data_IF_874673565903
#
_entry.id   IF_874673565903
#
_cell.length_a   1.000
_cell.length_b   1.000
_cell.length_c   1.000
_cell.angle_alpha   90.00
_cell.angle_beta   90.00
_cell.angle_gamma   90.00
#
_symmetry.space_group_name_H-M   'P 1'
#
loop_
_entity.id
_entity.type
_entity.pdbx_description
1 polymer ?
#
# COMPACT_ATOMS: atom_id res chain seq x y z
N UNK A 1 15.92 -17.94 -26.68
CA UNK A 1 16.02 -16.75 -25.48
C UNK A 1 14.80 -15.68 -25.89
N UNK A 2 14.10 -15.79 -25.32
CA UNK A 2 12.81 -14.99 -25.12
C UNK A 2 12.26 -14.76 -24.06
N UNK A 3 12.75 -13.57 -22.99
CA UNK A 3 11.45 -13.29 -22.28
C UNK A 3 10.50 -12.68 -22.15
N UNK A 4 9.59 -13.02 -22.25
CA UNK A 4 7.92 -12.04 -22.77
C UNK A 4 7.03 -12.73 -21.80
N UNK A 5 7.33 -12.76 -20.68
CA UNK A 5 5.70 -13.06 -19.81
C UNK A 5 5.08 -11.75 -18.77
N UNK A 6 5.06 -10.45 -19.53
CA UNK A 6 4.94 -9.42 -18.53
C UNK A 6 3.55 -8.83 -19.16
N UNK A 7 2.61 -10.05 -19.74
CA UNK A 7 1.60 -9.60 -20.71
C UNK A 7 0.11 -10.35 -19.88
N UNK A 8 -0.52 -9.35 -18.74
CA UNK A 8 -1.81 -9.73 -18.65
C UNK A 8 -2.22 -8.60 -17.77
N UNK A 9 -2.91 -7.13 -18.13
CA UNK A 9 -3.69 -6.08 -17.63
C UNK A 9 -3.43 -5.37 -16.29
N UNK A 10 -2.55 -5.99 -14.94
CA UNK A 10 -2.68 -5.41 -14.08
C UNK A 10 -1.87 -4.09 -13.83
N UNK A 11 -2.20 -3.37 -14.20
CA UNK A 11 -2.37 -1.79 -13.85
C UNK A 11 -1.39 -2.08 -12.30
N UNK A 12 -0.02 -1.61 -12.08
CA UNK A 12 0.60 -2.00 -11.08
C UNK A 12 -0.63 -0.54 -10.43
N UNK A 13 -1.10 -1.21 -8.57
CA UNK A 13 -1.72 -0.45 -8.05
C UNK A 13 -1.12 0.48 -7.61
N UNK A 14 -0.05 0.90 -7.53
CA UNK A 14 0.71 2.21 -7.29
C UNK A 14 1.33 2.23 -8.74
N UNK A 15 1.14 2.76 -9.41
CA UNK A 15 2.18 3.84 -10.49
C UNK A 15 3.57 4.45 -9.88
N UNK A 16 4.85 3.72 -10.35
CA UNK A 16 5.85 4.32 -9.80
C UNK A 16 5.77 5.72 -10.52
N UNK A 17 5.48 6.49 -10.01
CA UNK A 17 5.76 7.63 -10.28
C UNK A 17 6.56 8.70 -9.69
N UNK A 18 7.13 7.99 -8.37
CA UNK A 18 7.83 8.87 -7.20
C UNK A 18 9.17 8.25 -7.11
N UNK A 19 10.27 9.72 -6.96
CA UNK A 19 12.02 8.10 -6.44
C UNK A 19 11.79 8.28 -5.16
N UNK A 20 10.85 8.54 -4.71
CA UNK A 20 10.52 8.39 -3.03
C UNK A 20 10.51 6.83 -2.34
N UNK A 21 9.30 6.52 -3.73
CA UNK A 21 9.37 5.16 -3.34
C UNK A 21 10.17 3.34 -3.86
N UNK A 22 11.54 4.23 -4.08
CA UNK A 22 12.28 3.48 -4.45
C UNK A 22 13.35 3.60 -3.51
N UNK A 23 13.33 4.58 -2.39
CA UNK A 23 13.86 4.94 -1.07
C UNK A 23 13.77 3.00 -0.29
N UNK A 24 14.86 2.36 -0.25
CA UNK A 24 15.34 1.04 0.69
C UNK A 24 14.11 1.50 2.26
N UNK A 25 13.60 0.92 2.65
CA UNK A 25 12.61 1.01 3.73
C UNK A 25 13.01 -0.32 4.62
N UNK A 26 12.96 -0.42 5.96
CA UNK A 26 13.29 -1.47 6.62
C UNK A 26 12.13 -1.31 7.52
N UNK A 27 11.37 -2.26 7.66
CA UNK A 27 9.97 -2.35 8.53
C UNK A 27 10.05 -4.25 8.44
N UNK A 28 9.75 -4.56 10.04
CA UNK A 28 8.90 -5.74 10.53
C UNK A 28 8.34 -5.42 11.36
N UNK A 29 6.84 -5.79 11.05
CA UNK A 29 5.72 -5.31 11.46
C UNK A 29 4.15 -6.42 11.46
N UNK A 30 3.72 -7.12 12.10
CA UNK A 30 2.81 -7.65 12.42
C UNK A 30 1.50 -7.14 13.31
N UNK A 31 0.47 -6.40 12.89
CA UNK A 31 -0.60 -5.92 13.58
C UNK A 31 -1.34 -5.19 12.51
N UNK A 32 -2.00 -4.25 12.89
CA UNK A 32 -2.99 -3.21 12.38
C UNK A 32 -2.44 -2.99 10.87
N UNK A 33 -3.17 -2.67 9.83
CA UNK A 33 -2.27 -2.20 8.56
C UNK A 33 -2.23 -0.17 9.12
N UNK A 34 -2.78 0.20 9.62
CA UNK A 34 -2.72 1.58 10.23
C UNK A 34 -0.99 1.28 10.47
N UNK A 35 -0.71 0.88 10.97
CA UNK A 35 0.80 0.94 11.82
C UNK A 35 1.62 0.49 11.47
N UNK A 36 1.42 -0.17 10.46
CA UNK A 36 2.52 -0.60 8.67
C UNK A 36 2.77 0.53 8.33
N UNK A 37 1.45 1.39 7.84
CA UNK A 37 1.34 2.37 6.36
C UNK A 37 2.29 3.42 7.26
N UNK A 38 2.01 4.25 8.40
CA UNK A 38 2.29 5.22 9.72
C UNK A 38 4.17 5.27 9.55
N UNK A 39 4.51 3.73 9.76
CA UNK A 39 6.16 3.35 9.88
C UNK A 39 6.84 3.86 8.74
N UNK A 40 5.97 3.13 7.45
CA UNK A 40 6.68 3.18 6.16
C UNK A 40 6.53 4.86 5.81
N UNK A 41 5.37 5.31 6.22
CA UNK A 41 5.16 7.29 6.28
C UNK A 41 6.30 7.96 7.08
N UNK A 42 6.95 7.50 8.09
CA UNK A 42 7.90 8.18 8.24
C UNK A 42 9.05 7.77 8.31
N UNK A 43 9.39 6.77 7.33
CA UNK A 43 10.56 6.47 7.19
C UNK A 43 10.53 7.56 5.54
N UNK A 44 9.65 7.58 4.95
CA UNK A 44 9.64 8.12 3.69
C UNK A 44 9.18 9.78 3.75
N UNK A 45 9.14 10.28 5.30
CA UNK A 45 8.68 11.66 5.26
C UNK A 45 6.67 11.66 4.60
N UNK A 46 6.16 10.98 4.45
CA UNK A 46 4.41 11.16 3.91
C UNK A 46 3.87 11.29 4.85
N UNK A 47 3.11 12.07 4.87
CA UNK A 47 1.60 11.89 5.95
C UNK A 47 0.77 10.72 5.44
N UNK A 48 0.35 10.05 6.49
CA UNK A 48 -0.52 8.94 6.66
C UNK A 48 -2.01 9.70 6.97
N UNK A 49 -3.20 8.92 6.09
CA UNK A 49 -4.12 9.98 6.12
C UNK A 49 -4.93 8.58 5.64
N UNK A 50 -6.56 8.61 6.28
CA UNK A 50 -7.71 7.57 6.29
C UNK A 50 -8.98 7.75 5.63
N UNK A 51 -9.15 7.41 4.22
CA UNK A 51 -10.30 7.77 3.69
C UNK A 51 -11.47 6.75 3.39
N UNK A 52 -12.72 6.65 3.20
CA UNK A 52 -13.40 6.10 3.58
C UNK A 52 -14.37 5.73 5.26
N UNK A 53 -15.21 5.18 4.89
CA UNK A 53 -16.02 4.59 6.27
C UNK A 53 -15.21 3.85 7.14
N UNK A 54 -15.08 4.24 8.66
CA UNK A 54 -14.06 3.60 9.65
C UNK A 54 -14.89 2.35 9.40
N UNK A 55 -14.20 1.45 9.13
CA UNK A 55 -14.67 -0.13 9.38
C UNK A 55 -14.50 -0.69 10.86
N UNK A 56 -15.11 -0.84 11.50
CA UNK A 56 -14.80 -1.25 13.03
C UNK A 56 -14.06 -2.67 13.05
N UNK A 57 -13.76 -3.20 11.49
CA UNK A 57 -12.77 -4.10 11.17
C UNK A 57 -11.55 -3.82 11.38
N UNK A 58 -10.44 -4.41 12.26
CA UNK A 58 -9.08 -4.26 11.95
C UNK A 58 -8.53 -4.98 11.18
N UNK A 59 -7.46 -4.58 10.33
CA UNK A 59 -7.23 -5.77 8.94
C UNK A 59 -5.76 -5.68 9.48
N UNK A 60 -5.37 -7.13 10.05
CA UNK A 60 -3.97 -7.56 10.29
C UNK A 60 -3.28 -7.68 9.08
N UNK A 61 -1.77 -7.33 8.76
CA UNK A 61 -0.64 -7.27 7.83
C UNK A 61 0.39 -7.77 8.31
N UNK A 62 1.07 -8.80 8.04
CA UNK A 62 2.32 -9.22 8.07
C UNK A 62 3.21 -8.67 7.29
N UNK A 63 4.17 -7.45 7.31
CA UNK A 63 5.15 -7.34 6.40
C UNK A 63 6.39 -7.03 6.98
N UNK A 64 7.34 -7.78 6.05
CA UNK A 64 8.86 -8.30 6.58
C UNK A 64 9.79 -7.71 5.25
N UNK A 65 9.93 -6.33 5.57
CA UNK A 65 11.49 -6.24 4.52
C UNK A 65 12.19 -5.64 5.32
N UNK A 66 13.37 -6.29 4.54
CA UNK A 66 14.41 -5.19 5.32
C UNK A 66 15.50 -4.04 4.36
N UNK A 67 15.61 -3.12 4.28
CA UNK A 67 16.09 -2.30 2.82
C UNK A 67 16.09 -3.02 1.81
N UNK A 68 14.36 -3.13 1.76
CA UNK A 68 13.78 -3.23 0.71
C UNK A 68 12.87 -1.92 0.34
N UNK A 69 12.91 -1.84 -0.99
CA UNK A 69 11.97 -0.57 -1.84
C UNK A 69 11.02 -0.65 -1.40
N UNK A 70 10.10 1.22 -1.15
CA UNK A 70 8.99 1.05 -0.34
C UNK A 70 7.84 0.74 -0.88
N UNK A 71 7.99 0.56 -2.50
CA UNK A 71 7.04 0.12 -3.52
C UNK A 71 6.25 -1.29 -2.96
N UNK A 72 7.35 -2.07 -2.91
CA UNK A 72 6.99 -3.23 -3.01
C UNK A 72 6.78 -3.69 -1.92
N UNK A 73 6.95 -3.24 -0.86
CA UNK A 73 6.27 -3.39 0.51
C UNK A 73 5.10 -2.48 0.90
N UNK A 74 4.25 -1.60 -0.28
CA UNK A 74 3.17 -0.87 0.05
C UNK A 74 2.43 -2.03 -1.13
N UNK A 75 3.23 -2.64 -1.89
CA UNK A 75 2.22 -3.18 -3.10
C UNK A 75 1.76 -4.72 -2.28
N UNK A 76 2.77 -5.02 -1.10
CA UNK A 76 2.42 -6.43 -0.61
C UNK A 76 1.05 -6.24 0.66
N UNK A 77 1.47 -4.93 1.22
CA UNK A 77 0.17 -4.56 2.01
C UNK A 77 -1.26 -4.21 0.74
N UNK A 78 -1.19 -4.34 0.18
CA UNK A 78 -1.83 -4.03 -1.06
C UNK A 78 -2.92 -5.11 -0.95
N UNK A 79 -1.88 -6.01 -1.44
CA UNK A 79 -2.36 -7.37 -1.99
C UNK A 79 -2.76 -8.44 -0.51
N UNK A 80 -2.28 -8.25 0.81
CA UNK A 80 -3.22 -8.64 1.76
C UNK A 80 -4.42 -8.00 2.26
N UNK A 81 -4.46 -6.41 2.03
CA UNK A 81 -6.06 -6.21 2.38
C UNK A 81 -7.01 -5.84 1.31
N UNK A 82 -6.84 -6.15 -0.13
CA UNK A 82 -7.78 -6.38 -0.88
C UNK A 82 -8.91 -7.43 -0.41
N UNK A 83 -9.83 -7.23 -0.57
CA UNK A 83 -10.78 -6.08 -1.56
C UNK A 83 -10.77 -5.11 -0.55
N UNK A 84 -10.65 -5.57 1.45
CA UNK A 84 -11.73 -4.75 1.68
C UNK A 84 -10.92 -2.98 2.47
N UNK A 85 -9.87 -2.86 1.37
CA UNK A 85 -9.38 -1.82 1.58
C UNK A 85 -8.05 -1.81 0.39
N UNK A 86 -7.71 -0.38 0.10
CA UNK A 86 -6.84 0.06 -1.15
C UNK A 86 -5.92 0.33 -0.59
N UNK A 87 -4.53 1.18 -0.83
CA UNK A 87 -3.22 1.65 -0.60
C UNK A 87 -3.46 3.22 -1.71
N UNK A 88 -3.55 4.16 -1.35
CA UNK A 88 -3.65 5.29 -2.72
C UNK A 88 -2.53 5.78 -2.19
N UNK A 89 -1.61 6.46 -3.25
CA UNK A 89 -0.18 6.82 -2.69
C UNK A 89 -0.60 8.48 -3.58
N UNK A 90 -0.40 9.39 -3.22
CA UNK A 90 -0.25 10.76 -3.85
C UNK A 90 0.95 11.44 -3.30
N UNK A 91 1.74 11.75 -4.55
CA UNK A 91 3.38 12.49 -4.88
C UNK A 91 3.03 13.47 -4.59
N UNK A 92 2.16 14.08 -4.96
CA UNK A 92 2.76 15.69 -5.08
C UNK A 92 2.32 16.19 -3.76
N UNK A 93 1.67 15.81 -2.69
CA UNK A 93 1.03 15.99 -1.67
C UNK A 93 1.62 15.84 -0.37
N UNK A 94 2.31 14.23 -1.23
CA UNK A 94 2.91 13.50 -0.07
C UNK A 94 2.83 12.96 0.82
N UNK A 95 1.23 12.30 0.54
CA UNK A 95 0.20 11.64 1.49
C UNK A 95 0.03 10.06 0.87
N UNK A 96 0.05 9.67 1.91
CA UNK A 96 -0.64 7.73 1.75
C UNK A 96 -1.55 7.96 2.38
N UNK A 97 -2.40 7.30 1.50
CA UNK A 97 -4.35 7.46 1.98
C UNK A 97 -4.59 5.51 2.22
N UNK A 98 -5.09 5.16 3.07
CA UNK A 98 -5.59 3.86 3.29
C UNK A 98 -7.42 4.25 2.73
N UNK A 99 -7.25 3.57 2.12
CA UNK A 99 -9.10 3.92 1.36
C UNK A 99 -9.89 2.38 1.95
N UNK A 100 -10.53 2.78 2.83
CA UNK A 100 -11.44 1.56 3.28
C UNK A 100 -12.77 1.13 1.98
N UNK A 101 -12.87 0.29 1.99
CA UNK A 101 -14.13 0.16 0.87
C UNK A 101 -14.69 -0.94 2.08
N UNK A 102 -16.34 -0.05 2.12
CA UNK A 102 -17.39 -0.48 2.65
C UNK A 102 -18.19 -1.83 1.49
N UNK A 103 -18.55 -2.64 1.57
CA UNK A 103 -18.60 -3.64 0.72
C UNK A 103 -20.16 -3.44 -0.14
N UNK A 104 -20.30 -2.14 0.00
CA UNK A 104 -21.72 -1.80 -1.22
C UNK A 104 -21.16 -1.11 -2.71
N UNK A 105 -20.06 -1.52 -3.20
CA UNK A 105 -19.96 -1.39 -4.88
C UNK A 105 -19.60 -2.74 -5.66
N UNK A 106 -20.22 -3.69 -4.84
CA UNK A 106 -20.23 -5.02 -5.92
C UNK A 106 -21.62 -5.35 -6.38
N UNK A 107 -22.25 -4.11 -6.96
CA UNK A 107 -23.81 -4.70 -7.53
C UNK A 107 -23.94 -3.24 -8.03
N UNK A 108 -23.46 -3.29 -9.54
CA UNK A 108 -24.56 -2.00 -10.47
C UNK A 108 -24.63 -2.75 -11.47
#
# INVERSE_FOLDING_TARGET
MIARLRGQGLRPLLQPSDPSLNLPVSITWTGPVEGALKEICLQLGFRYREAGTPSAQVMTVVVHGLNRPAHELLEDIAWQIQPQAAVRFDPINRVLTLARTTGKELHS
#
